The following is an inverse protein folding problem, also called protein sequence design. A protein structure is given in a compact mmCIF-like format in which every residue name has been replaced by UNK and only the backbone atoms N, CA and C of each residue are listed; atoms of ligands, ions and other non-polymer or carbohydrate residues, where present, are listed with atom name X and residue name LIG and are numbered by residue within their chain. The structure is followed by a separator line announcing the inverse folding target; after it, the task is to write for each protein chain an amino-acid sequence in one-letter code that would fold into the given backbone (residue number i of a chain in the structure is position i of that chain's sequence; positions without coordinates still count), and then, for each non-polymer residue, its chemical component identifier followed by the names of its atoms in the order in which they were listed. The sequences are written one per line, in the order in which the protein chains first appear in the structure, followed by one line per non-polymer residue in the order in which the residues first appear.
data_IF_655050515653
#
_entry.id   IF_655050515653
#
_cell.length_a   1.000
_cell.length_b   1.000
_cell.length_c   1.000
_cell.angle_alpha   90.00
_cell.angle_beta   90.00
_cell.angle_gamma   90.00
#
_symmetry.space_group_name_H-M   'P 1'
#
loop_
_entity.id
_entity.type
_entity.pdbx_description
1 polymer ?
#
# COMPACT_ATOMS: atom_id res chain seq x y z
N UNK A 1 13.34 -17.24 -5.45
CA UNK A 1 13.90 -17.41 -5.62
C UNK A 1 14.61 -16.28 -7.26
N UNK A 2 14.23 -16.31 -8.41
CA UNK A 2 14.62 -15.32 -9.47
C UNK A 2 14.85 -14.27 -8.62
N UNK A 3 13.99 -13.04 -8.42
CA UNK A 3 13.85 -11.90 -7.66
C UNK A 3 15.49 -12.07 -6.65
N UNK A 4 15.49 -12.84 -5.73
CA UNK A 4 16.50 -12.85 -4.64
C UNK A 4 17.74 -12.99 -5.41
N UNK A 5 18.06 -13.75 -6.57
CA UNK A 5 19.35 -13.97 -6.80
C UNK A 5 19.59 -12.79 -7.79
N UNK A 6 18.51 -12.03 -8.80
CA UNK A 6 19.10 -10.56 -9.29
C UNK A 6 19.23 -9.80 -8.92
N UNK A 7 18.65 -9.83 -7.19
CA UNK A 7 18.87 -8.45 -6.68
C UNK A 7 20.10 -8.83 -5.63
N UNK A 8 20.91 -9.67 -5.80
CA UNK A 8 21.79 -10.16 -4.63
C UNK A 8 22.45 -9.08 -3.91
N UNK A 9 23.14 -8.24 -5.39
CA UNK A 9 24.09 -7.49 -4.75
C UNK A 9 23.36 -6.10 -3.67
N UNK A 10 22.04 -6.05 -3.95
CA UNK A 10 21.16 -5.00 -3.24
C UNK A 10 21.45 -5.44 -1.94
N UNK A 11 20.94 -6.68 -1.95
CA UNK A 11 20.22 -7.69 -0.50
C UNK A 11 21.90 -7.69 0.42
N UNK A 12 23.28 -7.53 -0.36
CA UNK A 12 24.37 -7.80 0.11
C UNK A 12 24.88 -6.82 0.97
N UNK A 13 24.43 -5.98 0.00
CA UNK A 13 24.96 -4.03 0.78
C UNK A 13 24.33 -3.59 1.82
N UNK A 14 22.54 -4.49 2.05
CA UNK A 14 21.42 -3.92 2.88
C UNK A 14 20.74 -2.92 2.64
N UNK A 15 21.06 -2.66 1.44
CA UNK A 15 20.36 -1.75 0.73
C UNK A 15 18.47 -2.16 0.47
N UNK A 16 18.23 -3.72 0.06
CA UNK A 16 17.12 -4.22 -0.07
C UNK A 16 17.17 -5.42 1.04
N UNK A 17 15.44 -5.28 1.03
CA UNK A 17 14.99 -7.12 2.38
C UNK A 17 14.52 -7.05 1.52
N UNK A 18 14.42 -8.29 1.23
CA UNK A 18 13.49 -9.32 0.50
C UNK A 18 13.11 -10.16 1.58
N UNK A 19 11.61 -10.21 1.31
CA UNK A 19 10.93 -11.11 2.57
C UNK A 19 10.03 -11.84 1.37
N UNK A 20 9.69 -13.24 1.54
CA UNK A 20 8.56 -13.84 0.50
C UNK A 20 7.73 -14.41 2.14
N UNK A 21 6.20 -14.23 1.43
CA UNK A 21 5.26 -14.97 1.98
C UNK A 21 4.96 -16.23 1.63
N UNK A 22 4.70 -17.45 2.29
CA UNK A 22 4.55 -18.34 1.93
C UNK A 22 2.72 -18.70 2.02
N UNK A 23 1.99 -18.23 2.81
CA UNK A 23 0.87 -18.12 2.93
C UNK A 23 0.51 -16.41 3.13
N UNK A 24 -0.83 -16.26 2.81
CA UNK A 24 -1.48 -17.11 2.00
C UNK A 24 -1.27 -17.60 0.44
N UNK A 25 -1.31 -18.46 0.23
CA UNK A 25 -0.99 -19.28 -1.25
C UNK A 25 -1.03 -18.63 -2.45
N UNK A 26 -1.89 -17.67 -2.41
CA UNK A 26 -2.62 -16.15 -3.71
C UNK A 26 -1.79 -15.51 -2.82
N UNK A 27 -1.83 -13.93 -3.96
CA UNK A 27 -1.42 -12.78 -4.03
C UNK A 27 -2.84 -12.25 -2.98
N UNK A 28 -2.17 -11.34 -1.76
CA UNK A 28 -3.27 -10.84 -1.33
C UNK A 28 -2.57 -9.01 -0.71
N UNK A 29 -2.98 -8.28 -2.03
CA UNK A 29 -2.56 -6.71 -1.87
C UNK A 29 -2.52 -5.78 -0.33
N UNK A 30 -3.83 -5.75 0.10
CA UNK A 30 -3.79 -5.78 1.74
C UNK A 30 -2.77 -6.17 2.85
N UNK A 31 -2.64 -7.45 2.60
CA UNK A 31 -1.62 -8.79 3.19
C UNK A 31 0.19 -7.93 2.53
N UNK A 32 0.11 -8.10 1.69
CA UNK A 32 1.66 -7.48 1.07
C UNK A 32 1.97 -6.03 1.47
N UNK A 33 1.28 -5.16 1.61
CA UNK A 33 1.45 -4.05 2.10
C UNK A 33 1.53 -3.97 3.47
N UNK A 34 0.94 -4.72 3.73
CA UNK A 34 0.95 -4.51 5.64
C UNK A 34 2.12 -4.87 6.14
N UNK A 35 3.00 -6.18 5.32
CA UNK A 35 3.70 -7.05 5.65
C UNK A 35 5.03 -5.99 5.57
N UNK A 36 5.25 -5.16 4.46
CA UNK A 36 6.15 -4.37 4.30
C UNK A 36 6.27 -3.13 4.66
N UNK A 37 5.08 -2.44 5.29
CA UNK A 37 5.39 -1.62 6.14
C UNK A 37 5.57 -1.48 7.36
N UNK A 38 5.29 -2.84 7.84
CA UNK A 38 5.71 -3.65 8.84
C UNK A 38 6.63 -3.33 9.36
N UNK A 39 7.60 -4.15 8.68
CA UNK A 39 8.75 -4.74 8.87
C UNK A 39 10.24 -3.67 8.77
N UNK A 40 9.44 -2.52 7.89
CA UNK A 40 10.26 -1.31 7.47
C UNK A 40 10.21 -0.58 8.85
N UNK A 41 11.91 0.08 8.68
CA UNK A 41 12.41 0.49 10.28
C UNK A 41 12.68 1.92 10.14
N UNK A 42 12.50 2.79 8.94
CA UNK A 42 12.60 3.85 8.65
C UNK A 42 10.88 4.88 9.21
N UNK A 43 11.41 5.76 9.72
CA UNK A 43 10.26 7.11 10.15
C UNK A 43 9.14 7.22 8.97
N UNK A 44 9.28 7.40 7.70
CA UNK A 44 8.77 7.60 6.38
C UNK A 44 8.56 6.37 5.96
N UNK A 45 7.26 5.79 5.94
CA UNK A 45 7.16 4.42 4.61
C UNK A 45 6.49 4.95 3.66
N UNK A 46 6.76 4.65 2.32
CA UNK A 46 6.40 4.88 0.95
C UNK A 46 5.79 3.57 0.49
N UNK A 47 4.66 3.14 -0.04
CA UNK A 47 4.01 2.46 -0.96
C UNK A 47 4.62 2.33 -2.27
N UNK A 48 5.15 1.63 -2.80
CA UNK A 48 5.80 1.61 -4.52
C UNK A 48 5.35 0.55 -4.88
N UNK A 49 4.54 0.67 -5.91
CA UNK A 49 4.55 -0.43 -6.40
C UNK A 49 5.16 -0.79 -7.89
N UNK A 50 5.83 -2.42 -8.26
CA UNK A 50 6.88 -2.68 -8.59
C UNK A 50 6.88 -2.57 -10.09
N UNK A 51 6.03 -1.61 -10.51
CA UNK A 51 5.90 -1.23 -12.42
C UNK A 51 6.20 0.19 -12.13
N UNK A 52 6.48 1.23 -10.44
CA UNK A 52 6.64 2.00 -10.91
C UNK A 52 7.55 3.06 -10.90
N UNK A 53 8.20 3.74 -11.02
CA UNK A 53 9.34 4.49 -10.92
C UNK A 53 9.38 6.11 -10.16
N UNK A 54 10.12 6.06 -9.03
CA UNK A 54 9.78 7.22 -7.96
C UNK A 54 10.44 8.72 -8.74
N UNK A 55 11.56 8.88 -9.82
CA UNK A 55 11.93 9.59 -10.81
C UNK A 55 12.73 10.12 -9.25
N UNK A 56 13.98 11.11 -9.83
CA UNK A 56 14.78 11.94 -8.82
C UNK A 56 14.46 13.10 -8.08
N UNK A 57 15.33 12.68 -7.02
CA UNK A 57 14.81 14.06 -5.99
C UNK A 57 13.19 13.42 -5.22
N UNK A 58 12.81 12.11 -5.45
CA UNK A 58 12.14 11.79 -4.44
C UNK A 58 11.84 11.51 -3.16
N UNK A 59 13.06 10.92 -2.70
CA UNK A 59 13.57 10.96 -0.93
C UNK A 59 13.67 11.88 -0.65
N UNK A 60 14.31 12.98 -1.20
CA UNK A 60 14.65 14.66 -0.95
C UNK A 60 13.63 15.22 -0.73
N UNK A 61 12.94 14.75 -1.31
CA UNK A 61 11.14 15.91 -1.26
C UNK A 61 10.16 15.09 0.01
N UNK A 62 10.22 14.23 -0.21
CA UNK A 62 9.74 13.30 1.44
C UNK A 62 10.23 13.68 2.13
N UNK A 63 11.29 14.16 2.57
CA UNK A 63 12.56 13.94 3.97
C UNK A 63 11.71 15.74 4.18
N UNK A 64 12.16 16.67 3.40
CA UNK A 64 11.48 17.90 3.49
C UNK A 64 10.59 17.91 3.56
N UNK A 65 9.52 17.41 3.71
CA UNK A 65 8.33 17.49 3.69
C UNK A 65 7.76 16.90 4.87
N UNK A 66 8.15 15.88 5.20
CA UNK A 66 8.03 15.36 6.70
C UNK A 66 8.88 15.64 7.46
N UNK A 67 9.67 16.95 7.68
CA UNK A 67 10.15 17.28 8.61
C UNK A 67 9.94 18.52 8.50
N UNK A 68 8.83 19.20 7.92
CA UNK A 68 8.43 20.80 7.67
C UNK A 68 6.75 20.79 8.41
N UNK A 69 6.27 20.05 8.16
CA UNK A 69 4.82 19.51 8.21
C UNK A 69 4.45 17.83 9.20
N UNK A 70 3.24 18.01 9.94
CA UNK A 70 3.34 16.75 10.88
C UNK A 70 1.96 16.57 10.29
N UNK A 71 1.10 15.41 10.71
CA UNK A 71 0.17 14.44 10.47
C UNK A 71 -0.64 14.60 9.33
N UNK A 72 0.26 14.55 8.03
CA UNK A 72 -0.12 14.45 7.11
C UNK A 72 0.04 13.14 5.91
N UNK A 73 -0.28 12.58 4.78
CA UNK A 73 0.35 11.75 4.02
C UNK A 73 0.25 12.26 2.89
N UNK A 74 1.35 11.59 1.77
CA UNK A 74 1.23 11.73 0.48
C UNK A 74 0.56 10.64 -0.03
N UNK A 75 -0.18 11.32 -1.43
CA UNK A 75 -0.59 10.17 -2.32
C UNK A 75 -0.43 10.61 -3.87
N UNK A 76 -0.51 9.87 -5.00
CA UNK A 76 -0.99 10.50 -5.96
C UNK A 76 -1.84 11.47 -6.42
N UNK A 77 -2.21 11.93 -7.48
CA UNK A 77 -3.16 12.56 -8.16
C UNK A 77 -3.99 11.00 -8.76
N UNK A 78 -5.53 11.52 -8.37
CA UNK A 78 -6.64 10.70 -8.76
C UNK A 78 -6.42 10.42 -10.40
N UNK A 79 -5.73 11.19 -11.07
CA UNK A 79 -5.80 11.22 -12.52
C UNK A 79 -4.74 10.49 -12.79
N UNK A 80 -3.95 9.60 -12.49
CA UNK A 80 -2.88 8.79 -12.78
C UNK A 80 -3.10 7.55 -12.61
N UNK A 81 -3.92 6.94 -13.25
CA UNK A 81 -4.59 5.47 -12.63
C UNK A 81 -3.25 4.80 -12.35
N UNK A 82 -2.24 4.57 -12.59
CA UNK A 82 -1.44 3.45 -12.55
C UNK A 82 -0.27 3.72 -11.26
N UNK A 83 -0.37 4.80 -11.03
CA UNK A 83 0.16 5.75 -9.65
C UNK A 83 -0.48 5.51 -8.58
N UNK A 84 -2.36 5.03 -8.72
CA UNK A 84 -3.25 5.26 -7.43
C UNK A 84 -2.69 4.90 -6.01
N UNK A 85 -2.21 3.69 -5.70
CA UNK A 85 -2.36 2.95 -4.55
C UNK A 85 -0.78 4.08 -3.86
N UNK A 86 -0.04 4.77 -4.44
CA UNK A 86 0.99 4.91 -3.99
C UNK A 86 0.74 6.46 -2.86
N UNK A 87 1.06 5.38 -1.76
CA UNK A 87 0.89 6.80 -0.27
C UNK A 87 2.35 6.61 0.52
N UNK A 88 2.80 7.69 0.65
CA UNK A 88 3.74 7.91 1.75
C UNK A 88 2.97 8.85 3.51
N UNK A 89 3.50 8.03 4.07
CA UNK A 89 3.57 8.85 5.48
C UNK A 89 4.30 7.96 7.10
N UNK A 90 4.52 8.74 7.97
CA UNK A 90 5.18 8.49 9.20
C UNK A 90 4.34 6.84 9.39
N UNK A 91 6.04 5.99 9.77
CA UNK A 91 5.34 4.42 10.07
C UNK A 91 4.38 4.86 11.23
N UNK A 92 4.50 5.80 12.23
CA UNK A 92 3.76 5.49 13.59
C UNK A 92 2.31 5.95 13.10
N UNK A 93 1.94 6.71 12.06
CA UNK A 93 0.68 6.91 11.53
C UNK A 93 -0.06 5.64 11.04
N UNK A 94 0.72 5.08 10.01
CA UNK A 94 0.62 3.92 9.34
C UNK A 94 0.12 2.60 10.70
N UNK A 95 1.33 2.49 11.74
CA UNK A 95 0.84 1.35 12.64
C UNK A 95 -0.52 1.93 13.42
N UNK A 96 -0.77 2.82 13.75
CA UNK A 96 -1.94 3.66 14.49
C UNK A 96 -3.45 3.74 13.93
N UNK A 97 -2.95 3.62 12.68
CA UNK A 97 -4.63 3.34 11.73
C UNK A 97 -4.54 1.87 11.46
N UNK A 98 -3.56 0.83 12.10
CA UNK A 98 -3.17 -0.67 12.09
C UNK A 98 -3.67 -0.97 10.31
N UNK A 99 -2.85 -0.06 9.38
CA UNK A 99 -2.46 -0.47 8.05
C UNK A 99 -3.92 -0.73 7.49
N UNK A 100 -3.45 -1.66 6.18
CA UNK A 100 -4.64 -1.54 4.94
C UNK A 100 -5.61 -3.04 5.47
N UNK A 101 -6.68 -3.09 5.29
CA UNK A 101 -8.07 -3.83 5.91
C UNK A 101 -8.01 -5.08 5.29
N UNK A 102 -7.45 -6.16 5.61
CA UNK A 102 -6.93 -7.16 4.96
C UNK A 102 -8.72 -8.20 4.66
N UNK A 103 -9.54 -7.41 5.24
CA UNK A 103 -10.63 -8.14 4.54
C UNK A 103 -10.85 -8.09 2.97
N UNK A 104 -10.59 -6.65 2.42
CA UNK A 104 -10.31 -6.84 0.90
C UNK A 104 -9.55 -7.44 0.80
N UNK A 105 -10.48 -8.33 -0.63
CA UNK A 105 -9.51 -9.51 -0.73
C UNK A 105 -10.10 -9.10 -2.67
N UNK A 106 -9.09 -9.24 -3.28
CA UNK A 106 -9.32 -9.34 -4.62
C UNK A 106 -8.65 -7.51 -5.23
N UNK A 107 -9.09 -7.40 -6.37
CA UNK A 107 -8.35 -5.81 -7.02
C UNK A 107 -9.42 -4.78 -6.40
N UNK A 108 -9.08 -3.80 -6.09
CA UNK A 108 -9.88 -2.03 -5.87
C UNK A 108 -10.09 -2.24 -4.53
N UNK A 109 -10.56 -0.87 -4.34
CA UNK A 109 -10.60 0.45 -3.18
C UNK A 109 -10.22 0.19 -1.82
N UNK A 110 -9.01 -0.95 -1.36
CA UNK A 110 -8.64 -0.91 -0.27
C UNK A 110 -7.60 0.05 -0.09
N UNK A 111 -7.08 1.10 -0.97
CA UNK A 111 -6.84 2.46 -1.24
C UNK A 111 -7.44 3.48 -0.57
N UNK A 112 -8.11 3.56 -1.10
CA UNK A 112 -9.42 4.66 -0.89
C UNK A 112 -9.86 4.31 1.23
N UNK A 113 -9.94 2.94 1.46
CA UNK A 113 -10.52 2.42 2.19
C UNK A 113 -9.60 3.41 3.54
N UNK A 114 -7.90 2.71 3.25
CA UNK A 114 -7.05 3.40 4.16
C UNK A 114 -6.79 5.07 4.02
N UNK A 115 -7.13 5.33 2.78
CA UNK A 115 -7.14 7.29 2.88
C UNK A 115 -8.14 7.77 3.64
N UNK A 116 -9.23 7.10 3.68
CA UNK A 116 -10.33 7.86 3.94
C UNK A 116 -10.37 7.99 5.86
N UNK A 117 -9.90 6.23 5.87
CA UNK A 117 -9.05 5.96 7.54
C UNK A 117 -8.32 6.77 8.38
N UNK A 118 -7.04 7.19 7.39
CA UNK A 118 -5.74 8.73 8.05
C UNK A 118 -7.11 9.69 7.73
N UNK A 119 -8.00 10.12 6.91
CA UNK A 119 -8.44 10.87 7.06
C UNK A 119 -9.40 11.91 8.23
N UNK A 120 -10.18 10.22 8.35
CA UNK A 120 -11.01 10.41 9.43
C UNK A 120 -9.78 10.37 11.34
N UNK A 121 -8.89 10.06 10.94
CA UNK A 121 -7.90 9.88 12.09
C UNK A 121 -7.13 11.62 12.02
N UNK A 122 -7.66 12.40 11.01
CA UNK A 122 -7.35 13.64 10.92
C UNK A 122 -6.21 14.24 9.99
N UNK A 123 -5.66 13.47 9.25
CA UNK A 123 -4.47 13.66 9.14
C UNK A 123 -5.07 14.57 7.30
N UNK A 124 -3.93 15.19 7.22
CA UNK A 124 -4.59 15.80 5.73
C UNK A 124 -3.33 15.01 4.85
N UNK A 125 -4.57 15.04 3.64
CA UNK A 125 -4.13 14.20 2.66
C UNK A 125 -3.13 15.44 1.66
N UNK A 126 -2.18 15.01 1.14
CA UNK A 126 -1.23 15.56 0.56
C UNK A 126 -1.35 15.40 -1.10
N UNK A 127 -0.51 15.62 -1.98
CA UNK A 127 -0.75 15.34 -3.78
C UNK A 127 0.66 15.38 -4.14
N UNK A 128 0.71 14.62 -4.80
CA UNK A 128 2.64 14.79 -5.31
C UNK A 128 2.10 16.23 -6.64
N UNK A 129 3.16 16.82 -6.96
CA UNK A 129 2.49 17.96 -7.70
C UNK A 129 3.72 17.78 -8.52
N UNK A 130 4.95 17.43 -8.36
CA UNK A 130 5.83 16.45 -9.89
C UNK A 130 5.64 15.78 -10.56
N UNK A 131 5.84 16.10 -11.71
CA UNK A 131 5.24 14.73 -13.04
C UNK A 131 6.58 14.18 -13.19
N UNK A 132 7.75 13.91 -12.64
CA UNK A 132 8.93 13.25 -12.93
C UNK A 132 8.26 11.86 -11.82
N UNK A 133 7.51 11.92 -10.41
CA UNK A 133 7.24 11.20 -9.69
C UNK A 133 6.07 9.92 -9.90
N UNK A 134 5.33 10.34 -10.98
CA UNK A 134 4.74 10.01 -11.88
C UNK A 134 4.47 8.91 -13.21
N UNK A 135 6.43 8.08 -12.82
CA UNK A 135 6.94 7.85 -14.47
C UNK A 135 6.23 5.86 -13.88
N UNK A 136 5.67 5.21 -14.95
CA UNK A 136 5.10 4.20 -14.44
C UNK A 136 5.34 3.07 -15.73
N UNK A 137 5.55 1.74 -15.69
CA UNK A 137 4.90 0.80 -16.81
C UNK A 137 3.56 0.87 -16.64
N UNK A 138 3.18 1.09 -17.76
CA UNK A 138 1.73 0.26 -18.00
C UNK A 138 1.07 -1.11 -18.53
N UNK A 139 0.42 -1.17 -17.53
CA UNK A 139 -0.17 -2.60 -17.89
C UNK A 139 -1.58 -2.24 -17.99
N UNK A 140 -1.82 -3.70 -19.10
CA UNK A 140 -3.54 -3.96 -19.03
C UNK A 140 -4.43 -4.20 -18.55
N UNK A 141 -5.82 -4.24 -18.07
CA UNK A 141 -6.43 -4.59 -17.21
C UNK A 141 -6.57 -6.09 -16.67
N UNK A 142 -5.97 -6.89 -17.93
CA UNK A 142 -6.46 -8.16 -17.58
C UNK A 142 -4.79 -8.80 -16.68
N UNK A 143 -3.76 -8.25 -17.28
CA UNK A 143 -2.60 -8.15 -16.73
C UNK A 143 -2.50 -8.24 -14.68
N UNK A 144 -3.43 -7.14 -14.49
CA UNK A 144 -3.39 -6.69 -13.19
C UNK A 144 -4.48 -8.07 -12.47
N UNK A 145 -5.00 -8.32 -13.12
CA UNK A 145 -6.00 -9.22 -12.19
C UNK A 145 -5.71 -10.62 -12.29
N UNK A 146 -5.14 -11.20 -13.36
CA UNK A 146 -4.47 -12.20 -13.63
C UNK A 146 -3.83 -13.11 -12.25
N UNK A 147 -3.01 -12.75 -11.89
CA UNK A 147 -2.54 -13.27 -10.04
C UNK A 147 -3.45 -12.97 -8.99
N UNK A 148 -4.31 -12.09 -9.25
CA UNK A 148 -5.63 -12.08 -8.04
C UNK A 148 -6.18 -13.25 -7.45
N UNK A 149 -7.28 -13.67 -7.22
CA UNK A 149 -8.07 -14.44 -6.28
C UNK A 149 -8.43 -15.60 -6.96
N UNK A 150 -8.32 -16.61 -7.09
CA UNK A 150 -8.91 -17.89 -8.41
C UNK A 150 -10.02 -17.64 -8.83
N UNK A 151 -11.17 -17.16 -8.54
CA UNK A 151 -11.92 -16.65 -9.97
C UNK A 151 -12.25 -15.43 -10.70
N UNK A 152 -10.95 -15.27 -10.92
CA UNK A 152 -10.60 -13.98 -12.17
C UNK A 152 -11.80 -13.18 -11.95
N UNK A 153 -11.78 -12.60 -13.36
CA UNK A 153 -12.51 -11.32 -13.88
C UNK A 153 -14.21 -11.39 -13.05
N UNK A 154 -14.95 -11.93 -12.87
CA UNK A 154 -16.29 -11.81 -12.49
C UNK A 154 -16.25 -11.62 -10.67
N UNK A 155 -15.04 -12.13 -10.35
CA UNK A 155 -15.49 -11.77 -8.69
C UNK A 155 -14.24 -10.99 -8.23
N UNK A 156 -13.61 -10.20 -8.89
CA UNK A 156 -12.94 -8.88 -9.20
C UNK A 156 -13.97 -7.87 -9.15
N UNK A 157 -14.68 -7.66 -9.93
CA UNK A 157 -16.07 -7.05 -10.19
C UNK A 157 -17.19 -6.97 -8.86
N UNK A 158 -17.42 -8.78 -8.90
CA UNK A 158 -17.86 -8.30 -7.18
C UNK A 158 -17.21 -7.94 -5.72
N UNK A 159 -16.08 -8.04 -6.24
CA UNK A 159 -15.47 -7.90 -4.79
C UNK A 159 -15.47 -6.05 -4.81
N UNK A 160 -15.31 -5.12 -5.90
CA UNK A 160 -15.44 -4.09 -6.55
C UNK A 160 -16.71 -3.35 -5.84
N UNK A 161 -17.79 -4.01 -6.45
CA UNK A 161 -19.22 -4.21 -5.61
C UNK A 161 -18.66 -3.83 -4.07
N UNK A 162 -18.66 -4.98 -3.28
CA UNK A 162 -18.72 -5.00 -1.85
C UNK A 162 -17.68 -4.03 -1.16
N UNK A 163 -16.57 -3.99 -1.85
CA UNK A 163 -15.18 -3.12 -0.95
C UNK A 163 -16.36 -1.65 -0.74
N UNK A 164 -17.00 -0.73 -1.73
CA UNK A 164 -17.20 0.25 -1.29
C UNK A 164 -18.22 0.30 -0.20
N UNK A 165 -19.24 -0.77 0.07
CA UNK A 165 -19.96 -0.90 1.13
C UNK A 165 -19.82 -1.29 2.33
N UNK A 166 -18.61 -2.08 2.12
CA UNK A 166 -17.98 -2.63 3.59
C UNK A 166 -17.32 -1.46 4.06
N UNK A 167 -16.42 -0.62 3.03
CA UNK A 167 -15.89 0.87 3.57
C UNK A 167 -16.82 1.79 4.31
N UNK A 168 -18.00 2.21 3.73
CA UNK A 168 -18.90 2.87 4.20
C UNK A 168 -19.64 2.53 5.44
N UNK A 169 -19.61 0.99 5.80
CA UNK A 169 -19.79 0.82 6.99
C UNK A 169 -18.91 0.18 7.88
N UNK A 170 -17.69 0.54 7.55
CA UNK A 170 -16.61 0.58 8.53
C UNK A 170 -16.48 2.04 8.80
N UNK A 171 -16.59 3.00 8.01
CA UNK A 171 -16.71 4.32 8.09
C UNK A 171 -18.14 4.79 9.66
N UNK A 172 -19.10 4.15 9.02
CA UNK A 172 -20.28 4.57 10.39
C UNK A 172 -20.05 3.97 11.56
N UNK A 173 -18.87 2.94 11.74
CA UNK A 173 -18.82 2.26 12.95
C UNK A 173 -17.61 3.50 13.17
N UNK A 174 -17.50 4.36 13.85
CA UNK A 174 -16.78 5.04 14.77
C UNK A 174 -16.20 4.53 16.02
N UNK A 175 -15.09 4.51 16.32
CA UNK A 175 -13.98 4.35 16.73
C UNK A 175 -13.35 2.70 16.73
N UNK A 176 -13.13 2.15 17.93
CA UNK A 176 -12.14 0.79 17.87
C UNK A 176 -11.92 0.30 17.06
N UNK A 177 -13.42 -0.13 16.06
CA UNK A 177 -13.80 -1.44 14.98
C UNK A 177 -12.96 -0.63 13.23
N UNK A 178 -13.16 0.62 13.71
CA UNK A 178 -12.37 1.34 12.54
C UNK A 178 -11.01 1.21 12.14
N UNK A 179 -11.12 0.36 10.94
CA UNK A 179 -9.68 0.05 10.27
C UNK A 179 -9.74 -1.75 11.18
N UNK A 180 -10.04 -2.16 11.11
CA UNK A 180 -10.03 -4.03 11.52
C UNK A 180 -9.04 -4.35 10.41
N UNK A 181 -8.09 -3.40 9.59
CA UNK A 181 -6.63 -3.95 8.97
C UNK A 181 -6.46 -5.04 10.33
N UNK A 182 -6.17 -6.19 10.01
CA UNK A 182 -5.23 -7.20 10.81
C UNK A 182 -3.88 -7.25 10.41
N UNK A 183 -3.00 -6.39 10.82
CA UNK A 183 -2.04 -6.24 10.67
C UNK A 183 -1.11 -7.54 11.23
N UNK A 184 -1.98 -8.02 12.48
CA UNK A 184 -1.92 -8.99 13.90
C UNK A 184 -1.29 -10.05 12.86
N UNK A 185 -1.50 -11.33 11.89
CA UNK A 185 -1.37 -11.95 11.70
C UNK A 185 0.16 -12.23 10.61
N UNK A 186 0.72 -11.41 10.57
CA UNK A 186 1.68 -11.04 10.00
C UNK A 186 3.18 -11.26 10.65
N UNK A 187 2.89 -11.20 11.65
CA UNK A 187 3.97 -11.25 12.56
C UNK A 187 4.49 -12.45 12.92
N UNK A 188 4.01 -13.62 12.32
CA UNK A 188 4.13 -15.29 13.01
C UNK A 188 5.09 -15.50 11.37
N UNK A 189 5.60 -14.58 10.74
CA UNK A 189 6.90 -15.16 9.69
C UNK A 189 8.36 -15.30 10.77
N UNK A 190 8.49 -16.50 10.62
CA UNK A 190 9.65 -16.96 10.28
C UNK A 190 10.61 -16.27 9.81
N UNK A 191 11.75 -15.42 10.64
CA UNK A 191 12.62 -15.15 9.40
C UNK A 191 13.55 -16.63 9.29
#
# INVERSE_FOLDING_TARGET
EWIAQSMMKYIEMGILVYYRTTEPAYYRRSHSRNMVFRLAEGEVVCNLDADNYLGRGFAEFMLKEFNNKERLFYTSNLCYRDVFGRVCLERKEFVEARGYNEVFVGYGLEDVEFFNRLLCRGLVQEIFNQKEFYNVLMHADEERIAQEFLLKKLQSVYLDYINPYSTRVLMLYKGQRFGIGVIQNNIAMNY
#
